data_IF_639027398538
#
_entry.id   IF_639027398538
#
_cell.length_a   1.000
_cell.length_b   1.000
_cell.length_c   1.000
_cell.angle_alpha   90.00
_cell.angle_beta   90.00
_cell.angle_gamma   90.00
#
_symmetry.space_group_name_H-M   'P 1'
#
loop_
_entity.id
_entity.type
_entity.pdbx_description
1 polymer ?
#
# COMPACT_ATOMS: atom_id res chain seq x y z
N UNK A 1 -30.57 -0.04 -17.52
CA UNK A 1 -30.55 -0.74 -18.65
C UNK A 1 -30.42 0.31 -19.79
N UNK A 2 -29.30 -0.13 -20.50
CA UNK A 2 -28.76 -1.50 -21.06
C UNK A 2 -27.32 -0.65 -21.65
N UNK A 3 -26.22 -0.39 -20.65
CA UNK A 3 -24.66 0.02 -20.67
C UNK A 3 -24.29 -0.97 -22.17
N UNK A 4 -24.36 -1.85 -21.93
CA UNK A 4 -23.67 -3.36 -23.05
C UNK A 4 -24.18 -2.93 -24.27
N UNK A 5 -25.85 -2.82 -24.43
CA UNK A 5 -25.96 -2.53 -25.96
C UNK A 5 -25.60 -1.04 -26.26
N UNK A 6 -25.23 -0.34 -25.65
CA UNK A 6 -24.73 1.09 -25.81
C UNK A 6 -23.42 1.15 -26.14
N UNK A 7 -22.81 0.08 -25.75
CA UNK A 7 -20.90 0.13 -26.33
C UNK A 7 -20.71 -0.11 -27.23
N UNK A 8 -21.57 -1.95 -27.33
CA UNK A 8 -21.53 -2.13 -28.94
C UNK A 8 -22.55 -1.33 -30.11
N UNK A 9 -22.86 -0.73 -29.94
CA UNK A 9 -23.23 0.41 -30.46
C UNK A 9 -22.02 1.24 -31.10
N UNK A 10 -21.00 1.16 -30.41
CA UNK A 10 -20.03 2.41 -30.73
C UNK A 10 -19.02 1.73 -31.72
N UNK A 11 -18.79 2.40 -32.67
CA UNK A 11 -17.83 2.07 -33.74
C UNK A 11 -16.59 2.96 -32.78
N UNK A 12 -15.25 2.19 -32.59
CA UNK A 12 -14.44 2.47 -31.82
C UNK A 12 -13.22 2.71 -33.15
N UNK A 13 -13.03 3.94 -33.11
CA UNK A 13 -11.84 4.62 -34.29
C UNK A 13 -10.60 3.63 -33.58
N UNK A 14 -10.97 2.94 -32.53
CA UNK A 14 -8.77 2.64 -32.12
C UNK A 14 -9.48 1.14 -31.75
N UNK A 15 -8.30 0.37 -32.25
CA UNK A 15 -7.92 -0.90 -31.98
C UNK A 15 -7.43 -0.46 -30.79
N UNK A 16 -7.43 -2.13 -29.93
CA UNK A 16 -6.85 -1.77 -28.67
C UNK A 16 -5.28 -2.74 -29.04
N UNK A 17 -4.60 -2.09 -29.31
CA UNK A 17 -3.10 -2.48 -30.02
C UNK A 17 -2.02 -3.24 -29.30
N UNK A 18 -2.18 -2.89 -27.44
CA UNK A 18 -1.71 -3.47 -26.88
C UNK A 18 -2.70 -4.30 -25.88
N UNK A 19 -2.24 -5.06 -25.66
CA UNK A 19 -3.26 -5.70 -24.49
C UNK A 19 -2.93 -5.58 -22.69
N UNK A 20 -1.57 -4.26 -22.48
CA UNK A 20 -1.44 -3.95 -21.21
C UNK A 20 -0.46 -5.22 -20.47
N UNK A 21 -0.19 -6.28 -20.99
CA UNK A 21 0.38 -7.06 -19.95
C UNK A 21 1.94 -7.31 -20.74
N UNK A 22 2.54 -7.42 -19.23
CA UNK A 22 3.70 -7.26 -19.07
C UNK A 22 4.31 -5.90 -19.27
N UNK A 23 3.16 -5.03 -19.22
CA UNK A 23 3.57 -3.24 -18.88
C UNK A 23 4.11 -3.43 -17.82
N UNK A 24 5.32 -2.61 -17.69
CA UNK A 24 6.49 -2.50 -16.12
C UNK A 24 6.44 -1.18 -16.24
N UNK A 25 6.06 -0.56 -14.67
CA UNK A 25 6.18 0.79 -14.47
C UNK A 25 7.55 1.21 -13.83
N UNK A 26 8.41 1.46 -13.33
CA UNK A 26 9.45 1.90 -12.46
C UNK A 26 9.42 3.36 -11.85
N UNK A 27 9.06 3.33 -10.81
CA UNK A 27 8.99 4.73 -9.69
C UNK A 27 10.05 4.80 -8.93
N UNK A 28 10.71 6.24 -8.98
CA UNK A 28 12.10 6.22 -8.14
C UNK A 28 11.25 7.23 -7.16
N UNK A 29 11.62 6.92 -5.58
CA UNK A 29 10.93 8.08 -4.90
C UNK A 29 12.14 8.26 -4.07
N UNK A 30 12.31 9.36 -3.89
CA UNK A 30 13.42 9.83 -3.10
C UNK A 30 12.91 9.96 -1.75
N UNK A 31 13.46 9.42 -0.30
CA UNK A 31 12.96 9.00 0.94
C UNK A 31 14.07 10.20 2.20
N UNK A 32 13.56 10.62 3.22
CA UNK A 32 14.13 10.76 3.99
C UNK A 32 13.18 10.81 5.21
N UNK A 33 14.41 10.38 6.13
CA UNK A 33 13.57 10.34 7.79
C UNK A 33 14.74 11.22 8.68
N UNK A 34 14.41 12.29 9.16
CA UNK A 34 14.89 13.34 9.89
C UNK A 34 14.23 13.54 11.44
N UNK A 35 15.25 14.00 12.13
CA UNK A 35 14.79 14.71 13.78
C UNK A 35 15.53 16.49 13.40
N UNK A 36 14.84 17.21 14.53
CA UNK A 36 15.24 18.24 13.96
C UNK A 36 15.40 18.95 16.28
N UNK A 37 16.47 20.14 16.20
CA UNK A 37 16.98 20.05 17.78
C UNK A 37 16.44 19.20 18.28
N UNK A 38 17.29 17.49 17.87
CA UNK A 38 17.34 16.92 19.15
C UNK A 38 18.23 17.12 19.93
N UNK A 39 17.77 16.02 21.45
CA UNK A 39 19.30 16.51 22.38
C UNK A 39 21.33 16.38 22.55
N UNK A 40 20.55 15.25 20.58
CA UNK A 40 21.99 15.21 20.11
C UNK A 40 23.00 15.88 18.56
N UNK A 41 21.62 16.65 18.23
CA UNK A 41 22.16 17.51 17.28
C UNK A 41 21.28 18.88 16.56
N UNK A 42 21.58 19.71 16.20
CA UNK A 42 20.35 20.79 15.14
C UNK A 42 19.60 20.11 14.03
N UNK A 43 20.35 18.81 13.74
CA UNK A 43 19.24 18.26 12.45
C UNK A 43 20.11 16.91 11.95
N UNK A 44 19.37 15.85 12.22
CA UNK A 44 19.78 15.08 12.09
C UNK A 44 19.08 13.79 11.25
N UNK A 45 19.45 12.99 10.03
CA UNK A 45 19.06 12.63 9.30
C UNK A 45 19.28 11.37 8.01
N UNK A 46 18.47 10.29 8.17
CA UNK A 46 18.77 9.25 6.66
C UNK A 46 18.30 9.25 5.53
N UNK A 47 19.14 9.71 4.53
CA UNK A 47 18.42 9.84 3.27
C UNK A 47 18.58 8.44 2.48
N UNK A 48 17.35 7.93 1.65
CA UNK A 48 17.48 7.03 0.65
C UNK A 48 16.76 7.10 -0.38
N UNK A 49 16.75 6.60 -1.29
CA UNK A 49 16.36 6.25 -2.23
C UNK A 49 15.21 5.15 -2.89
N UNK A 50 14.09 5.11 -3.14
CA UNK A 50 13.19 4.16 -3.46
C UNK A 50 13.12 4.08 -5.09
N UNK A 51 12.90 2.50 -4.91
CA UNK A 51 12.56 2.09 -6.54
C UNK A 51 11.33 0.92 -6.26
N UNK A 52 10.26 1.30 -6.95
CA UNK A 52 9.30 0.42 -7.28
C UNK A 52 9.07 0.33 -8.14
N UNK A 53 9.03 -1.39 -8.93
CA UNK A 53 8.81 -1.43 -9.73
C UNK A 53 7.04 -2.61 -9.89
N UNK A 54 6.48 -2.03 -10.73
CA UNK A 54 4.97 -2.57 -10.68
C UNK A 54 4.89 -3.13 -12.11
N UNK A 55 4.59 -4.70 -12.51
CA UNK A 55 4.57 -5.31 -13.75
C UNK A 55 3.27 -5.64 -13.91
N UNK A 56 2.67 -5.53 -14.67
CA UNK A 56 0.59 -5.88 -15.42
C UNK A 56 1.00 -7.59 -15.80
N UNK A 57 0.02 -8.50 -15.06
CA UNK A 57 1.01 -9.78 -15.48
C UNK A 57 -0.15 -10.27 -16.10
N UNK A 58 -1.45 -10.21 -16.30
CA UNK A 58 -2.85 -10.55 -16.48
C UNK A 58 -3.83 -9.35 -16.58
N UNK A 59 -5.02 -9.26 -16.61
CA UNK A 59 -6.40 -8.34 -16.63
C UNK A 59 -6.20 -8.95 -14.82
N UNK A 60 -6.14 -7.60 -13.93
CA UNK A 60 -6.20 -7.67 -12.24
C UNK A 60 -5.10 -8.43 -11.97
N UNK A 61 -3.96 -8.66 -12.16
CA UNK A 61 -3.05 -9.21 -11.61
C UNK A 61 -1.91 -8.41 -12.16
N UNK A 62 -0.96 -8.09 -10.87
CA UNK A 62 0.06 -7.76 -11.17
C UNK A 62 1.04 -8.24 -9.88
N UNK A 63 2.54 -7.85 -10.30
CA UNK A 63 3.92 -7.62 -9.38
C UNK A 63 3.82 -6.32 -8.84
N UNK A 64 4.60 -5.82 -7.23
CA UNK A 64 4.88 -4.70 -7.05
C UNK A 64 5.95 -5.48 -5.84
N UNK A 65 6.82 -4.76 -6.35
CA UNK A 65 8.38 -4.91 -5.45
C UNK A 65 9.33 -3.36 -5.29
N UNK A 66 8.88 -3.17 -4.39
CA UNK A 66 9.68 -2.12 -3.30
C UNK A 66 11.32 -2.44 -2.95
N UNK A 67 12.28 -1.67 -3.52
CA UNK A 67 13.54 -1.56 -3.10
C UNK A 67 13.94 -0.30 -2.46
N UNK A 68 14.59 -0.55 -1.52
CA UNK A 68 15.50 0.73 -0.53
C UNK A 68 16.48 1.09 -0.45
N UNK A 69 17.24 1.81 -1.32
CA UNK A 69 18.69 2.30 -1.17
C UNK A 69 19.10 3.29 -0.55
N UNK A 70 19.83 3.39 1.30
CA UNK A 70 20.47 4.62 1.45
C UNK A 70 21.29 5.43 1.00
N UNK A 71 21.44 6.38 0.72
CA UNK A 71 22.09 6.64 0.07
C UNK A 71 23.48 8.00 1.04
N UNK A 72 22.69 8.30 2.04
CA UNK A 72 23.50 9.44 3.01
C UNK A 72 22.83 9.59 4.83
N UNK A 73 23.43 9.45 5.66
CA UNK A 73 22.99 9.96 7.08
C UNK A 73 23.77 10.27 7.44
N UNK A 74 23.55 11.24 8.85
CA UNK A 74 24.25 11.76 10.04
C UNK A 74 24.99 10.92 10.80
N UNK A 75 25.91 11.03 11.58
CA UNK A 75 26.94 10.63 12.73
C UNK A 75 25.79 10.06 13.57
N UNK A 76 24.37 9.99 13.83
CA UNK A 76 23.57 10.10 14.43
C UNK A 76 22.58 8.88 14.06
N UNK A 77 22.60 8.43 13.26
CA UNK A 77 21.79 7.61 12.53
C UNK A 77 22.60 6.10 11.60
N UNK A 78 24.20 6.86 11.88
CA UNK A 78 25.12 5.73 11.35
C UNK A 78 25.04 4.83 12.47
N UNK A 79 25.71 3.66 12.59
CA UNK A 79 26.58 1.92 13.32
C UNK A 79 26.52 2.62 14.81
N UNK A 80 25.58 2.22 15.77
CA UNK A 80 26.06 3.17 17.04
C UNK A 80 25.43 4.35 17.41
N UNK A 81 25.18 4.78 16.99
CA UNK A 81 24.53 6.01 16.56
C UNK A 81 22.90 5.87 17.50
N UNK A 82 22.64 6.94 18.37
CA UNK A 82 21.42 6.85 19.02
C UNK A 82 19.61 6.43 17.96
N UNK A 83 19.91 7.29 16.62
CA UNK A 83 18.75 6.77 15.76
C UNK A 83 19.00 5.43 14.39
N UNK A 84 20.14 4.93 15.02
CA UNK A 84 20.40 3.64 14.40
C UNK A 84 19.34 2.97 13.64
N UNK A 85 18.38 2.59 14.44
CA UNK A 85 17.09 1.39 14.39
C UNK A 85 16.11 2.22 13.58
N UNK A 86 16.57 3.45 13.11
CA UNK A 86 15.79 4.12 12.11
C UNK A 86 16.40 4.78 11.55
N UNK A 87 17.29 4.10 10.85
CA UNK A 87 18.15 4.36 9.79
C UNK A 87 17.34 4.16 8.54
N UNK A 88 17.69 4.04 7.09
CA UNK A 88 16.50 3.59 6.25
C UNK A 88 17.53 2.26 5.93
N UNK A 89 17.47 0.85 5.58
CA UNK A 89 18.57 -0.21 5.27
C UNK A 89 18.47 -0.87 3.65
N UNK A 90 19.34 -1.44 3.30
CA UNK A 90 19.73 -1.66 1.60
C UNK A 90 18.37 -2.42 1.81
N UNK A 91 17.42 -3.32 1.33
CA UNK A 91 16.58 -4.04 1.55
C UNK A 91 15.09 -3.59 0.29
N UNK A 92 14.58 -5.30 0.48
CA UNK A 92 13.37 -5.04 -0.24
C UNK A 92 12.63 -4.75 0.64
N UNK A 93 11.68 -3.84 0.80
CA UNK A 93 11.00 -3.31 1.58
C UNK A 93 9.20 -4.38 1.22
N UNK A 94 9.28 -4.62 0.24
CA UNK A 94 8.22 -5.16 -0.09
C UNK A 94 7.92 -6.14 -1.65
N UNK A 95 7.61 -6.98 -1.60
CA UNK A 95 7.24 -7.93 -2.85
C UNK A 95 6.09 -8.45 -2.64
N UNK A 96 5.18 -8.17 -3.63
CA UNK A 96 3.87 -8.72 -3.73
C UNK A 96 3.00 -8.81 -4.59
N UNK A 97 2.19 -9.92 -5.24
CA UNK A 97 1.35 -10.59 -6.18
C UNK A 97 -0.09 -9.86 -5.45
N UNK A 98 -0.92 -9.38 -6.92
CA UNK A 98 -2.05 -8.95 -6.83
C UNK A 98 -2.83 -9.30 -7.35
N UNK A 99 -3.79 -9.71 -7.30
CA UNK A 99 -5.30 -10.11 -8.15
C UNK A 99 -6.31 -9.36 -7.67
N UNK A 100 -6.43 -8.62 -8.92
CA UNK A 100 -8.30 -7.80 -8.44
C UNK A 100 -9.62 -8.53 -9.75
N UNK A 101 -10.13 -8.02 -8.97
CA UNK A 101 -11.40 -8.73 -9.73
C UNK A 101 -12.75 -7.94 -9.29
N UNK A 102 -13.78 -7.49 -9.72
CA UNK A 102 -15.05 -7.18 -9.75
C UNK A 102 -16.31 -8.20 -9.54
N UNK A 103 -17.05 -8.08 -8.56
CA UNK A 103 -18.23 -8.77 -8.51
C UNK A 103 -18.83 -7.85 -9.37
N UNK A 104 -19.82 -8.85 -10.66
CA UNK A 104 -20.65 -7.96 -11.33
C UNK A 104 -22.13 -7.90 -11.18
N UNK A 105 -22.48 -7.77 -9.74
CA UNK A 105 -24.02 -8.03 -9.45
C UNK A 105 -24.12 -7.32 -8.31
N UNK A 106 -22.78 -6.76 -7.51
CA UNK A 106 -22.98 -6.09 -6.72
C UNK A 106 -21.39 -5.32 -6.52
N UNK A 107 -21.90 -4.03 -6.69
CA UNK A 107 -21.24 -3.22 -6.89
C UNK A 107 -19.73 -2.93 -6.36
N UNK A 108 -18.90 -3.96 -6.43
CA UNK A 108 -17.97 -4.11 -5.33
C UNK A 108 -16.61 -4.71 -5.88
N UNK A 109 -15.46 -3.82 -5.61
CA UNK A 109 -14.13 -3.79 -6.25
C UNK A 109 -13.26 -4.46 -5.26
N UNK A 110 -12.88 -6.00 -5.24
CA UNK A 110 -11.54 -6.59 -4.08
C UNK A 110 -10.44 -6.68 -5.08
N UNK A 111 -9.43 -6.65 -3.95
CA UNK A 111 -8.00 -7.05 -4.56
C UNK A 111 -7.62 -7.85 -3.31
N UNK A 112 -7.10 -8.82 -3.62
CA UNK A 112 -6.39 -9.96 -2.83
C UNK A 112 -4.60 -9.50 -2.94
N UNK A 113 -3.92 -9.55 -1.81
CA UNK A 113 -2.63 -9.47 -2.28
C UNK A 113 -1.72 -10.23 -1.50
N UNK A 114 -0.75 -10.71 -2.03
CA UNK A 114 0.50 -11.98 -0.83
C UNK A 114 1.64 -11.42 -1.36
N UNK A 115 2.56 -11.72 0.02
CA UNK A 115 3.95 -11.36 -0.12
C UNK A 115 4.55 -11.14 0.92
N UNK A 116 5.27 -10.27 0.56
CA UNK A 116 6.38 -9.33 2.07
C UNK A 116 6.01 -7.91 1.79
N UNK A 117 6.03 -7.78 3.71
CA UNK A 117 6.05 -6.41 3.41
C UNK A 117 6.96 -6.41 4.76
N UNK A 118 7.19 -4.83 4.45
CA UNK A 118 9.08 -4.40 5.84
C UNK A 118 9.28 -5.01 5.91
N UNK A 119 9.85 -5.61 4.59
CA UNK A 119 11.17 -6.80 4.72
C UNK A 119 11.67 -7.98 5.61
N UNK A 120 10.37 -7.98 6.64
CA UNK A 120 10.75 -8.94 7.43
C UNK A 120 8.82 -10.09 7.95
N UNK A 121 7.75 -9.72 7.13
CA UNK A 121 6.68 -9.95 7.27
C UNK A 121 5.95 -10.54 6.31
N UNK A 122 5.60 -11.93 5.96
CA UNK A 122 5.21 -12.43 5.16
C UNK A 122 3.54 -12.40 5.28
N UNK A 123 2.56 -12.43 4.35
CA UNK A 123 1.10 -12.79 4.77
C UNK A 123 0.53 -12.24 3.39
N UNK A 124 -0.56 -12.00 3.86
CA UNK A 124 -2.00 -12.11 2.96
C UNK A 124 -2.57 -10.44 3.54
N UNK A 125 -3.31 -9.77 2.23
CA UNK A 125 -4.17 -8.73 2.54
C UNK A 125 -5.38 -8.46 1.72
N UNK A 126 -6.59 -8.41 1.95
CA UNK A 126 -7.47 -8.29 1.00
C UNK A 126 -8.14 -6.97 1.27
N UNK A 127 -8.65 -6.32 0.04
CA UNK A 127 -9.36 -4.82 0.46
C UNK A 127 -10.39 -5.01 -0.73
N UNK A 128 -11.86 -4.67 -0.38
CA UNK A 128 -13.12 -4.54 -0.90
C UNK A 128 -13.22 -3.08 -0.50
N UNK A 129 -14.05 -2.64 -2.08
CA UNK A 129 -14.60 -1.63 -2.21
C UNK A 129 -16.04 -1.39 -2.70
N UNK A 130 -17.28 -0.97 -1.97
CA UNK A 130 -18.20 -0.59 -2.33
C UNK A 130 -18.76 0.40 -2.77
N UNK A 131 -19.52 0.56 -3.80
CA UNK A 131 -19.92 1.75 -4.46
C UNK A 131 -21.57 1.76 -4.18
N UNK A 132 -22.06 3.15 -4.31
CA UNK A 132 -23.73 2.92 -4.15
C UNK A 132 -23.88 3.53 -5.48
N UNK A 133 -25.08 3.21 -5.96
CA UNK A 133 -25.34 3.37 -7.26
C UNK A 133 -25.46 5.29 -7.44
N UNK A 134 -25.72 5.86 -6.89
CA UNK A 134 -25.82 7.05 -6.86
C UNK A 134 -24.49 7.85 -6.74
N UNK A 135 -22.93 7.29 -6.50
CA UNK A 135 -21.82 7.62 -6.58
C UNK A 135 -21.52 7.75 -4.81
N UNK A 136 -22.94 8.29 -4.04
CA UNK A 136 -22.33 9.38 -3.44
C UNK A 136 -22.22 8.76 -1.76
N UNK A 137 -22.41 7.67 -2.12
CA UNK A 137 -21.24 6.68 -0.28
C UNK A 137 -20.40 5.82 -1.16
N UNK A 138 -19.17 5.45 -0.39
CA UNK A 138 -18.53 4.60 -0.27
C UNK A 138 -18.27 3.69 0.61
N UNK A 139 -18.08 2.56 0.74
CA UNK A 139 -17.81 1.51 2.07
C UNK A 139 -16.26 0.87 1.59
N UNK A 140 -15.46 1.05 1.87
CA UNK A 140 -14.27 0.20 1.87
C UNK A 140 -13.70 -0.70 3.33
N UNK A 141 -13.28 -2.08 2.81
CA UNK A 141 -12.91 -2.99 3.84
C UNK A 141 -11.51 -3.15 3.82
N UNK A 142 -10.92 -3.37 4.60
CA UNK A 142 -9.17 -3.76 4.35
C UNK A 142 -8.83 -4.97 5.68
N UNK A 143 -8.50 -6.02 5.34
CA UNK A 143 -8.36 -7.07 5.88
C UNK A 143 -6.74 -7.76 5.67
N UNK A 144 -6.15 -8.02 7.03
CA UNK A 144 -4.94 -8.19 6.93
C UNK A 144 -4.56 -9.25 7.42
N UNK A 145 -3.50 -10.24 7.20
CA UNK A 145 -2.05 -11.09 8.37
C UNK A 145 -1.14 -11.46 7.82
N UNK A 146 -0.24 -10.91 8.39
CA UNK A 146 1.29 -11.05 8.23
C UNK A 146 1.88 -11.47 9.67
N UNK A 147 3.12 -12.39 9.40
CA UNK A 147 4.16 -13.45 9.98
C UNK A 147 4.83 -12.60 10.06
N UNK A 148 5.64 -12.59 11.01
CA UNK A 148 6.99 -12.04 11.33
C UNK A 148 7.83 -13.16 11.14
N UNK A 149 9.15 -13.06 9.73
CA UNK A 149 10.07 -14.31 9.70
C UNK A 149 11.06 -15.12 10.65
N UNK A 150 11.15 -13.52 11.71
CA UNK A 150 12.00 -14.46 12.68
C UNK A 150 11.45 -14.45 13.88
N UNK A 151 11.09 -15.51 15.03
CA UNK A 151 10.05 -15.44 15.85
C UNK A 151 10.77 -14.48 16.82
N UNK A 152 11.88 -13.99 16.99
CA UNK A 152 12.58 -12.94 17.73
C UNK A 152 13.13 -11.82 17.52
N UNK A 153 13.62 -10.46 17.73
CA UNK A 153 13.97 -9.84 17.45
C UNK A 153 15.59 -10.06 18.06
N UNK A 154 16.46 -9.04 17.71
CA UNK A 154 17.86 -8.99 18.28
C UNK A 154 18.08 -8.93 19.11
N UNK A 155 16.94 -8.04 19.93
CA UNK A 155 17.42 -8.85 21.94
C UNK A 155 16.35 -9.47 22.32
N UNK A 156 15.85 -10.50 21.52
CA UNK A 156 15.36 -11.73 22.31
C UNK A 156 14.02 -11.41 22.45
N UNK A 157 13.21 -10.47 22.37
CA UNK A 157 11.78 -10.25 22.57
C UNK A 157 10.89 -10.95 21.36
N UNK A 158 9.76 -11.18 21.75
CA UNK A 158 8.77 -12.11 20.75
C UNK A 158 8.17 -10.91 19.66
N UNK A 159 8.76 -10.80 18.02
CA UNK A 159 8.41 -10.64 17.04
C UNK A 159 6.61 -10.75 17.06
N UNK A 160 5.89 -9.52 17.12
CA UNK A 160 4.19 -10.21 17.18
C UNK A 160 4.13 -10.15 15.59
N UNK A 161 3.03 -11.28 15.45
CA UNK A 161 1.98 -11.11 14.04
C UNK A 161 1.34 -10.11 13.89
N UNK A 162 1.48 -9.60 12.45
CA UNK A 162 0.21 -8.43 12.39
C UNK A 162 -0.71 -8.49 11.85
N UNK A 163 -1.85 -8.62 12.12
CA UNK A 163 -3.38 -8.36 11.75
C UNK A 163 -3.68 -6.85 11.68
N UNK A 164 -4.52 -6.82 10.51
CA UNK A 164 -5.36 -5.31 10.60
C UNK A 164 -6.99 -5.50 9.94
N UNK A 165 -8.09 -5.01 10.44
CA UNK A 165 -9.17 -4.90 10.23
C UNK A 165 -9.54 -3.17 10.08
N UNK A 166 -9.70 -2.71 9.18
CA UNK A 166 -10.28 -1.41 8.88
C UNK A 166 -11.36 -1.27 8.11
N UNK A 167 -11.97 -0.33 8.52
CA UNK A 167 -13.94 0.32 7.67
C UNK A 167 -13.89 1.49 7.44
N UNK A 168 -13.26 2.11 6.47
CA UNK A 168 -13.64 3.58 6.26
C UNK A 168 -15.18 3.77 5.35
N UNK A 169 -15.55 5.01 5.55
CA UNK A 169 -16.74 5.01 5.25
C UNK A 169 -16.54 6.47 4.32
N UNK A 170 -16.76 6.82 2.96
CA UNK A 170 -17.11 8.54 2.24
C UNK A 170 -18.36 8.48 2.27
N UNK A 171 -18.64 9.40 2.58
CA UNK A 171 -20.07 10.50 2.29
C UNK A 171 -19.87 11.30 0.89
N UNK A 172 -20.14 11.38 -0.43
CA UNK A 172 -19.57 12.98 -0.83
C UNK A 172 -21.06 13.80 -1.08
N UNK A 173 -21.24 14.78 -1.52
CA UNK A 173 -22.11 15.73 -1.88
C UNK A 173 -21.62 16.60 -2.67
N UNK A 174 -21.78 16.39 -4.28
CA UNK A 174 -20.92 17.03 -4.98
C UNK A 174 -21.76 18.33 -5.11
N UNK A 175 -22.97 18.28 -4.97
CA UNK A 175 -24.08 19.89 -5.46
C UNK A 175 -23.35 21.31 -4.15
N UNK A 176 -22.63 20.45 -3.14
CA UNK A 176 -22.37 21.63 -2.27
C UNK A 176 -20.23 21.63 -1.94
N UNK A 177 -19.63 20.59 -3.07
CA UNK A 177 -18.89 20.10 -2.35
C UNK A 177 -18.26 19.74 -1.28
N UNK A 178 -18.95 18.98 -0.68
CA UNK A 178 -18.22 18.58 0.39
C UNK A 178 -18.38 17.06 0.57
N UNK A 179 -17.30 16.50 1.65
CA UNK A 179 -16.78 15.12 1.52
C UNK A 179 -16.64 14.90 3.35
N UNK A 180 -17.48 13.60 3.93
CA UNK A 180 -17.20 13.16 4.78
C UNK A 180 -16.47 11.71 4.98
N UNK A 181 -15.64 11.94 6.06
CA UNK A 181 -14.49 10.54 5.73
C UNK A 181 -14.47 9.82 7.45
N UNK A 182 -14.91 8.60 7.45
CA UNK A 182 -14.68 8.04 9.07
C UNK A 182 -13.51 6.89 8.75
N UNK A 183 -12.80 6.24 9.42
CA UNK A 183 -12.37 5.52 9.31
C UNK A 183 -12.07 4.73 10.61
N UNK A 184 -12.33 3.53 10.94
CA UNK A 184 -12.36 2.58 12.35
C UNK A 184 -11.56 1.58 11.96
N UNK A 185 -11.27 0.98 13.05
CA UNK A 185 -10.64 -0.64 13.29
C UNK A 185 -9.06 -1.01 14.16
N UNK A 186 -8.88 -1.97 13.92
CA UNK A 186 -7.48 -2.47 14.49
C UNK A 186 -6.18 -2.11 13.08
N UNK A 187 -5.19 -1.05 13.36
CA UNK A 187 -4.61 -0.81 12.40
C UNK A 187 -3.12 -2.05 12.85
N UNK A 188 -1.74 -1.48 11.95
CA UNK A 188 -0.76 -2.41 11.99
C UNK A 188 -0.06 -2.90 13.02
N UNK A 189 -0.12 -1.62 14.08
CA UNK A 189 0.37 -1.56 15.57
C UNK A 189 0.04 -2.47 16.81
N UNK A 190 -1.52 -2.54 16.40
CA UNK A 190 -2.42 -3.37 17.09
C UNK A 190 -3.66 -2.26 17.90
N UNK A 191 -3.01 -1.04 17.66
CA UNK A 191 -4.25 -0.03 18.46
C UNK A 191 -5.40 0.15 17.18
N UNK A 192 -6.71 -0.30 18.17
CA UNK A 192 -7.84 0.39 17.58
C UNK A 192 -8.23 1.57 18.05
N UNK A 193 -9.25 2.08 16.63
CA UNK A 193 -9.51 3.33 16.67
C UNK A 193 -10.69 3.46 15.75
N UNK A 194 -11.18 4.89 16.20
CA UNK A 194 -12.44 5.30 15.16
C UNK A 194 -12.11 6.96 14.85
#
# INVERSE_FOLDING_TARGET
RDLPERLDMVDWKTERVNSGTLDSQIVLSPMVRHGFATEYGVYDYSFAMSSNLYTYLWSGAAIDVRHILPLAESDDFEEGGYFEDSAYENEIDRAMVHQFFRLPYVDIANQVSLGLVKSDYIGARSESAWFSQSGNHWLGLEMSYFQHQDEKDKNGYANPDRQTFLTRYTFSMPEWDWQFNATAGEFWKGDVGA
#
